data_IF_074328965300
#
_entry.id   IF_074328965300
#
_cell.length_a   1.000
_cell.length_b   1.000
_cell.length_c   1.000
_cell.angle_alpha   90.00
_cell.angle_beta   90.00
_cell.angle_gamma   90.00
#
_symmetry.space_group_name_H-M   'P 1'
#
loop_
_entity.id
_entity.type
_entity.pdbx_description
1 polymer ?
#
# COMPACT_ATOMS: atom_id res chain seq x y z
N UNK A 1 -28.38 16.41 -1.54
CA UNK A 1 -27.16 17.34 -2.45
C UNK A 1 -26.32 16.71 -1.83
N UNK A 2 -25.54 16.47 -1.08
CA UNK A 2 -24.08 15.65 -0.29
C UNK A 2 -24.00 14.46 -1.30
N UNK A 3 -25.32 13.51 -1.04
CA UNK A 3 -25.06 12.36 -1.68
C UNK A 3 -24.33 12.01 -3.31
N UNK A 4 -25.14 13.41 -4.28
CA UNK A 4 -25.03 13.22 -5.30
C UNK A 4 -23.44 14.09 -6.07
N UNK A 5 -23.53 15.10 -4.84
CA UNK A 5 -22.57 15.93 -4.77
C UNK A 5 -20.96 14.68 -4.46
N UNK A 6 -20.96 13.89 -4.33
CA UNK A 6 -19.94 12.71 -3.67
C UNK A 6 -19.60 11.94 -5.12
N UNK A 7 -21.19 11.60 -5.36
CA UNK A 7 -20.88 10.31 -6.52
C UNK A 7 -20.66 11.33 -7.89
N UNK A 8 -20.77 12.86 -8.20
CA UNK A 8 -20.18 13.61 -8.78
C UNK A 8 -18.53 14.13 -8.70
N UNK A 9 -17.93 13.68 -7.81
CA UNK A 9 -16.29 13.97 -7.43
C UNK A 9 -16.00 12.56 -7.78
N UNK A 10 -16.52 11.40 -7.60
CA UNK A 10 -16.17 9.90 -8.27
C UNK A 10 -16.67 10.19 -9.58
N UNK A 11 -17.31 10.16 -10.04
CA UNK A 11 -17.81 9.82 -11.63
C UNK A 11 -16.90 10.29 -12.95
N UNK A 12 -16.22 11.61 -12.42
CA UNK A 12 -15.35 12.73 -12.84
C UNK A 12 -13.81 11.52 -12.73
N UNK A 13 -13.63 10.77 -12.32
CA UNK A 13 -12.78 9.68 -11.96
C UNK A 13 -12.98 8.46 -12.11
N UNK A 14 -14.17 7.95 -13.17
CA UNK A 14 -14.55 6.49 -13.41
C UNK A 14 -13.76 6.08 -14.13
N UNK A 15 -12.91 6.73 -15.49
CA UNK A 15 -11.71 5.63 -16.23
C UNK A 15 -10.53 5.44 -14.74
N UNK A 16 -10.24 6.15 -13.77
CA UNK A 16 -9.55 5.93 -12.47
C UNK A 16 -10.07 3.89 -11.81
N UNK A 17 -11.27 4.13 -11.81
CA UNK A 17 -11.93 3.02 -11.51
C UNK A 17 -11.46 1.57 -11.96
N UNK A 18 -11.65 1.85 -13.41
CA UNK A 18 -10.96 0.54 -14.36
C UNK A 18 -9.97 0.22 -14.37
N UNK A 19 -9.12 1.59 -14.62
CA UNK A 19 -7.29 1.65 -15.12
C UNK A 19 -7.11 1.47 -13.38
N UNK A 20 -7.33 1.03 -11.98
CA UNK A 20 -6.61 0.64 -10.94
C UNK A 20 -6.58 -0.59 -10.52
N UNK A 21 -6.93 -1.36 -11.19
CA UNK A 21 -6.71 -2.64 -11.34
C UNK A 21 -5.74 -3.10 -12.57
N UNK A 22 -5.13 -2.12 -13.05
CA UNK A 22 -4.22 -2.41 -13.84
C UNK A 22 -3.01 -1.12 -14.50
N UNK A 23 -3.33 0.12 -13.80
CA UNK A 23 -2.17 1.46 -14.33
C UNK A 23 -1.92 2.54 -13.58
N UNK A 24 -1.33 2.91 -13.66
CA UNK A 24 0.00 3.75 -13.10
C UNK A 24 -0.89 5.36 -12.16
N UNK A 25 -1.36 4.73 -10.73
CA UNK A 25 -2.25 5.24 -9.92
C UNK A 25 -1.05 6.94 -9.41
N UNK A 26 -0.34 7.00 -9.92
CA UNK A 26 0.16 8.44 -9.63
C UNK A 26 -0.27 9.72 -9.95
N UNK A 27 -1.21 9.69 -11.32
CA UNK A 27 -1.48 10.52 -11.71
C UNK A 27 -2.61 11.04 -11.74
N UNK A 28 -3.61 10.58 -10.59
CA UNK A 28 -4.67 10.90 -9.85
C UNK A 28 -4.43 12.20 -8.75
N UNK A 29 -5.52 13.23 -8.70
CA UNK A 29 -6.10 14.37 -7.89
C UNK A 29 -6.12 13.74 -7.07
N UNK A 30 -5.64 13.38 -5.90
CA UNK A 30 -6.16 12.28 -4.37
C UNK A 30 -7.20 13.73 -4.20
N UNK A 31 -6.87 15.12 -4.59
CA UNK A 31 -7.82 16.14 -3.70
C UNK A 31 -9.86 15.77 -3.66
N UNK A 32 -10.01 15.31 -5.05
CA UNK A 32 -11.01 14.78 -5.47
C UNK A 32 -11.90 13.58 -4.47
N UNK A 33 -10.98 12.56 -4.35
CA UNK A 33 -11.05 11.22 -3.40
C UNK A 33 -11.15 11.77 -2.15
N UNK A 34 -10.52 12.65 -1.69
CA UNK A 34 -10.46 13.21 -0.03
C UNK A 34 -12.29 14.23 -0.02
N UNK A 35 -12.20 15.17 -1.26
CA UNK A 35 -14.08 15.74 -0.86
C UNK A 35 -14.99 14.48 -0.82
N UNK A 36 -14.88 13.42 -2.02
CA UNK A 36 -16.14 12.62 -1.70
C UNK A 36 -15.75 11.74 -0.77
N UNK A 37 -14.86 11.44 0.00
CA UNK A 37 -14.84 10.80 1.44
C UNK A 37 -15.32 11.77 2.21
N UNK A 38 -15.25 12.58 2.39
CA UNK A 38 -15.82 13.79 3.67
C UNK A 38 -17.82 13.96 3.52
N UNK A 39 -17.74 13.75 2.54
CA UNK A 39 -18.99 13.98 1.67
C UNK A 39 -20.07 13.03 1.94
N UNK A 40 -19.25 11.50 1.94
CA UNK A 40 -19.92 10.55 2.50
C UNK A 40 -19.57 9.86 4.07
N UNK A 41 -18.76 10.34 4.20
CA UNK A 41 -18.13 10.60 6.29
C UNK A 41 -19.41 11.35 6.51
N UNK A 42 -19.99 12.39 6.26
CA UNK A 42 -21.19 13.28 6.58
C UNK A 42 -22.35 12.62 6.30
N UNK A 43 -22.31 11.77 5.55
CA UNK A 43 -24.06 11.30 5.04
C UNK A 43 -23.64 10.08 6.29
N UNK A 44 -22.74 9.22 6.30
CA UNK A 44 -22.62 8.33 7.83
C UNK A 44 -23.12 8.62 8.84
N UNK A 45 -22.44 9.73 8.91
CA UNK A 45 -22.27 10.25 10.17
C UNK A 45 -23.86 10.94 10.77
N UNK A 46 -24.22 11.93 10.28
CA UNK A 46 -25.12 12.90 10.13
C UNK A 46 -26.71 11.85 9.69
N UNK A 47 -26.99 11.09 8.83
CA UNK A 47 -27.71 10.33 7.95
C UNK A 47 -27.90 8.80 8.19
N UNK A 48 -27.94 8.33 9.21
CA UNK A 48 -27.31 7.25 9.60
C UNK A 48 -28.73 6.04 9.22
N UNK A 49 -29.98 7.22 9.46
CA UNK A 49 -31.14 6.16 8.77
C UNK A 49 -31.62 6.38 7.40
N UNK A 50 -30.98 6.79 6.65
CA UNK A 50 -30.95 7.11 5.23
C UNK A 50 -30.69 5.97 4.50
N UNK A 51 -31.64 6.10 3.56
CA UNK A 51 -31.32 4.93 2.12
C UNK A 51 -30.06 5.03 1.54
N UNK A 52 -29.11 6.08 2.04
CA UNK A 52 -27.96 5.80 1.00
C UNK A 52 -26.70 6.00 2.43
N UNK A 53 -27.23 5.88 3.88
CA UNK A 53 -26.15 5.45 4.47
C UNK A 53 -25.06 4.27 4.32
N UNK A 54 -25.92 2.73 3.96
CA UNK A 54 -24.88 1.84 3.85
C UNK A 54 -24.22 2.09 2.78
N UNK A 55 -24.66 2.58 1.35
CA UNK A 55 -23.46 2.60 0.66
C UNK A 55 -22.85 3.61 0.51
N UNK A 56 -22.59 4.83 1.34
CA UNK A 56 -21.87 5.21 2.10
C UNK A 56 -21.20 4.64 2.60
N UNK A 57 -21.34 3.94 3.31
CA UNK A 57 -20.15 3.29 4.46
C UNK A 57 -19.50 2.38 3.50
N UNK A 58 -19.67 1.60 2.75
CA UNK A 58 -19.12 1.39 1.42
C UNK A 58 -18.22 1.83 0.74
N UNK A 59 -18.42 3.03 0.53
CA UNK A 59 -17.79 4.09 -0.35
C UNK A 59 -16.85 4.39 0.36
N UNK A 60 -16.85 4.69 1.58
CA UNK A 60 -15.83 5.27 2.42
C UNK A 60 -14.66 4.08 2.96
N UNK A 61 -14.96 3.02 3.00
CA UNK A 61 -14.03 2.15 2.80
C UNK A 61 -13.13 1.81 1.12
N UNK A 62 -13.90 2.07 0.45
CA UNK A 62 -13.04 1.61 -0.97
C UNK A 62 -12.05 2.71 -1.38
N UNK A 63 -12.72 4.32 -0.87
CA UNK A 63 -12.25 5.33 -0.94
C UNK A 63 -10.62 5.50 -0.04
N UNK A 64 -10.99 4.91 1.30
CA UNK A 64 -10.04 5.10 2.10
C UNK A 64 -8.74 3.53 1.57
N UNK A 65 -9.24 3.02 1.13
CA UNK A 65 -8.21 2.24 0.61
C UNK A 65 -7.32 2.32 -0.70
N UNK A 66 -8.24 2.80 -1.45
CA UNK A 66 -7.80 3.77 -3.09
C UNK A 66 -6.41 4.92 -2.43
N UNK A 67 -6.75 5.33 -1.64
CA UNK A 67 -6.06 6.96 -1.14
C UNK A 67 -4.78 6.28 -0.27
N UNK A 68 -4.98 5.27 0.53
CA UNK A 68 -3.84 4.29 0.91
C UNK A 68 -2.91 3.66 0.06
N UNK A 69 -3.38 3.10 -1.63
CA UNK A 69 -2.69 2.58 -2.15
C UNK A 69 -1.91 3.38 -3.15
N UNK A 70 -2.41 4.67 -3.32
CA UNK A 70 -2.03 5.94 -3.54
C UNK A 70 -0.54 6.45 -2.68
N UNK A 71 -1.09 5.86 -1.73
CA UNK A 71 0.63 6.61 -0.47
C UNK A 71 1.64 5.85 -0.74
N UNK A 72 1.16 4.47 -0.98
CA UNK A 72 2.29 3.25 -1.20
C UNK A 72 2.81 3.34 -2.72
N UNK A 73 2.06 3.71 -3.40
CA UNK A 73 2.38 4.50 -5.06
C UNK A 73 3.68 5.36 -4.96
N UNK A 74 3.44 6.43 -4.16
CA UNK A 74 4.33 7.67 -4.47
C UNK A 74 5.82 6.93 -3.31
N UNK A 75 5.32 6.33 -2.29
CA UNK A 75 6.30 5.71 -1.61
C UNK A 75 7.90 4.73 -2.52
N UNK A 76 6.87 3.86 -2.72
CA UNK A 76 7.54 2.75 -4.14
C UNK A 76 8.04 3.81 -5.07
N UNK A 77 8.03 4.88 -5.40
CA UNK A 77 8.19 5.50 -6.53
C UNK A 77 9.42 6.65 -5.83
N UNK A 78 9.65 6.94 -4.63
CA UNK A 78 10.94 7.08 -3.67
C UNK A 78 11.73 5.98 -4.08
N UNK A 79 11.25 5.20 -3.63
CA UNK A 79 11.97 3.82 -3.41
C UNK A 79 13.02 3.63 -4.24
N UNK A 80 12.35 3.35 -5.58
CA UNK A 80 13.10 2.97 -7.20
C UNK A 80 14.14 4.28 -7.20
N UNK A 81 14.05 5.39 -6.45
CA UNK A 81 14.76 6.77 -7.23
C UNK A 81 15.97 7.04 -5.97
N UNK A 82 16.05 6.11 -4.89
CA UNK A 82 16.95 6.04 -4.13
C UNK A 82 17.16 6.73 -2.88
N UNK A 83 15.66 7.68 -3.03
CA UNK A 83 14.85 8.90 -1.98
C UNK A 83 14.86 8.15 -0.86
N UNK A 84 15.41 7.35 -0.43
CA UNK A 84 14.83 6.55 1.07
C UNK A 84 13.70 7.34 2.32
N UNK A 85 14.31 8.62 2.37
CA UNK A 85 13.81 9.17 3.50
C UNK A 85 12.83 9.87 2.76
N UNK A 86 12.46 10.07 1.71
CA UNK A 86 11.14 10.49 1.09
C UNK A 86 10.00 9.12 0.86
N UNK A 87 10.83 7.94 0.81
CA UNK A 87 9.79 6.98 1.11
C UNK A 87 9.24 6.16 2.20
N UNK A 88 10.35 6.34 3.01
CA UNK A 88 9.98 5.40 4.34
C UNK A 88 9.12 7.10 4.95
N UNK A 89 9.16 8.10 5.00
CA UNK A 89 7.93 9.19 5.55
C UNK A 89 6.22 9.06 4.72
N UNK A 90 6.75 8.76 3.56
CA UNK A 90 5.46 7.85 2.58
C UNK A 90 5.02 6.88 3.25
N UNK A 91 5.76 5.74 3.28
CA UNK A 91 5.05 4.79 3.93
C UNK A 91 4.73 4.92 5.17
N UNK A 92 5.60 5.53 6.01
CA UNK A 92 4.44 6.00 7.36
C UNK A 92 3.34 6.73 7.67
N UNK A 93 3.83 7.75 6.56
CA UNK A 93 2.43 9.02 6.67
C UNK A 93 1.42 7.82 6.36
N UNK A 94 1.21 7.13 5.55
CA UNK A 94 0.31 5.61 4.99
C UNK A 94 -0.31 5.16 5.70
N UNK A 95 0.69 4.48 6.75
CA UNK A 95 0.01 3.83 7.61
C UNK A 95 -0.12 3.99 9.42
N UNK A 96 -0.11 5.72 9.51
CA UNK A 96 -0.69 6.49 10.36
C UNK A 96 -2.07 7.18 9.76
N UNK A 97 -2.16 7.67 8.83
CA UNK A 97 -3.59 7.78 7.95
C UNK A 97 -5.00 7.14 8.25
N UNK A 98 -4.04 5.86 7.11
CA UNK A 98 -4.91 4.61 6.71
C UNK A 98 -4.93 3.46 7.47
N UNK A 99 -4.73 3.00 9.05
CA UNK A 99 -4.88 2.16 9.73
C UNK A 99 -5.83 1.00 9.36
N UNK A 100 -5.17 -0.38 8.96
CA UNK A 100 -5.98 -1.34 8.41
C UNK A 100 -6.36 -1.59 7.28
N UNK A 101 -5.72 -0.35 6.21
CA UNK A 101 -5.98 -0.33 4.75
C UNK A 101 -5.05 -2.01 4.04
N UNK A 102 -5.63 -2.41 3.43
CA UNK A 102 -5.05 -3.83 2.58
C UNK A 102 -3.50 -3.33 2.26
N UNK A 103 -2.77 -2.21 2.05
CA UNK A 103 -1.80 -1.51 1.51
C UNK A 103 -0.55 -1.48 2.61
N UNK A 104 -1.40 -1.98 3.92
CA UNK A 104 0.05 -1.19 4.94
C UNK A 104 0.89 -2.52 4.74
N UNK A 105 0.56 -3.82 4.24
CA UNK A 105 1.37 -4.77 4.17
C UNK A 105 2.93 -4.26 3.42
N UNK A 106 2.52 -3.48 1.70
CA UNK A 106 3.54 -3.12 1.34
C UNK A 106 4.09 -1.68 1.72
N UNK A 107 3.60 -0.93 2.46
CA UNK A 107 3.92 0.11 3.36
C UNK A 107 5.13 -0.49 4.04
N UNK A 108 4.70 -1.82 5.01
CA UNK A 108 5.75 -2.14 6.06
C UNK A 108 7.14 -2.61 5.30
N UNK A 109 6.94 -3.53 3.80
CA UNK A 109 7.89 -4.07 3.24
C UNK A 109 8.75 -2.80 2.45
N UNK A 110 8.33 -1.67 1.98
CA UNK A 110 8.77 -0.30 1.51
C UNK A 110 9.75 0.42 2.77
N UNK A 111 9.08 0.27 4.27
CA UNK A 111 9.67 0.73 5.13
C UNK A 111 10.93 -0.09 5.35
N UNK A 112 11.21 -1.18 5.63
CA UNK A 112 12.44 -2.29 5.98
C UNK A 112 13.42 -2.13 4.66
N UNK A 113 12.99 -1.88 3.37
CA UNK A 113 13.59 -1.82 2.25
C UNK A 113 13.81 -0.59 2.28
N UNK A 114 13.53 0.42 2.68
CA UNK A 114 13.90 2.31 2.97
C UNK A 114 14.88 1.76 4.18
N UNK A 115 14.64 1.78 5.46
CA UNK A 115 15.93 1.47 6.39
C UNK A 115 17.09 0.15 6.12
N UNK A 116 16.76 -0.61 5.26
CA UNK A 116 18.16 -1.25 5.42
C UNK A 116 19.38 -0.33 4.83
N UNK A 117 18.26 0.44 3.30
CA UNK A 117 19.47 1.77 2.59
C UNK A 117 19.93 2.55 3.77
N UNK A 118 19.48 2.52 4.25
CA UNK A 118 19.66 3.92 5.50
C UNK A 118 20.42 3.28 6.35
N UNK A 119 21.00 2.33 6.52
CA UNK A 119 21.70 1.37 7.54
C UNK A 119 21.00 1.90 9.21
N UNK A 120 19.67 1.83 9.25
CA UNK A 120 18.54 1.73 10.27
C UNK A 120 18.21 0.83 10.57
N UNK A 121 19.21 -0.40 10.62
CA UNK A 121 19.00 -1.70 11.25
C UNK A 121 17.78 -1.88 12.14
N UNK A 122 18.06 -0.86 13.45
CA UNK A 122 16.55 -1.17 14.35
C UNK A 122 15.97 -0.76 13.74
N UNK A 123 15.21 0.13 13.28
CA UNK A 123 14.03 0.25 12.67
C UNK A 123 13.62 -0.29 11.52
N UNK A 124 14.10 -0.75 11.10
CA UNK A 124 13.92 -2.14 9.95
C UNK A 124 13.33 -3.28 10.93
N UNK A 125 14.17 -3.50 11.94
CA UNK A 125 13.75 -4.88 12.81
C UNK A 125 12.45 -4.32 13.27
N UNK A 126 12.21 -3.58 13.66
CA UNK A 126 10.49 -2.88 14.32
C UNK A 126 9.95 -3.13 13.68
N UNK A 127 10.01 -2.56 12.47
CA UNK A 127 8.90 -2.79 11.03
C UNK A 127 9.02 -4.20 10.82
N UNK A 128 9.71 -4.81 10.47
CA UNK A 128 9.57 -6.60 10.45
C UNK A 128 8.58 -7.20 11.95
N UNK A 129 8.82 -6.90 12.95
CA UNK A 129 8.09 -7.55 13.58
C UNK A 129 6.57 -7.12 13.73
N UNK A 130 6.52 -5.81 13.06
CA UNK A 130 5.15 -5.35 12.54
C UNK A 130 4.02 -6.31 11.56
N UNK A 131 5.30 -6.17 10.58
CA UNK A 131 4.82 -6.99 9.31
C UNK A 131 4.54 -8.65 9.49
N UNK A 132 5.76 -9.08 10.82
CA UNK A 132 5.01 -10.38 10.85
C UNK A 132 4.26 -10.95 11.93
N UNK A 133 3.94 -9.99 13.02
CA UNK A 133 2.87 -9.84 13.78
C UNK A 133 1.36 -9.66 13.37
N UNK A 134 1.19 -9.20 12.21
CA UNK A 134 0.05 -8.28 11.31
C UNK A 134 0.07 -9.50 10.61
N UNK A 135 0.98 -9.69 9.46
CA UNK A 135 0.24 -11.03 8.53
C UNK A 135 1.52 -12.16 8.66
N UNK A 136 1.23 -13.27 9.38
CA UNK A 136 1.46 -14.22 9.75
C UNK A 136 2.51 -15.27 8.45
N UNK A 137 2.12 -15.40 7.31
CA UNK A 137 2.58 -15.86 6.03
C UNK A 137 4.16 -14.66 6.16
N UNK A 138 4.35 -13.94 6.54
CA UNK A 138 5.53 -13.31 6.37
C UNK A 138 6.47 -13.61 7.60
N UNK A 139 7.83 -14.05 7.84
CA UNK A 139 9.22 -14.40 8.37
C UNK A 139 10.13 -13.43 7.87
N UNK A 140 11.06 -12.87 8.83
CA UNK A 140 12.32 -12.05 8.91
C UNK A 140 13.57 -12.77 9.13
N UNK A 141 14.36 -12.25 8.52
CA UNK A 141 16.12 -13.02 9.28
C UNK A 141 16.71 -11.45 9.27
N UNK A 142 17.90 -11.32 9.90
CA UNK A 142 18.95 -10.79 10.32
C UNK A 142 20.13 -11.16 8.96
N UNK A 143 20.91 -10.83 7.83
CA UNK A 143 21.80 -11.45 7.31
C UNK A 143 23.29 -11.37 7.70
N UNK A 144 24.16 -11.35 7.14
CA UNK A 144 25.55 -11.32 7.67
C UNK A 144 26.25 -10.00 8.06
N UNK A 145 25.33 -8.85 6.94
CA UNK A 145 25.84 -7.56 6.93
C UNK A 145 24.45 -6.93 7.68
N UNK A 146 23.84 -7.32 8.88
CA UNK A 146 22.98 -6.68 9.38
C UNK A 146 21.76 -5.80 8.85
N UNK A 147 21.51 -6.69 7.34
CA UNK A 147 19.75 -6.28 6.90
C UNK A 147 19.30 -7.25 7.09
N UNK A 148 17.71 -6.55 7.68
CA UNK A 148 16.54 -7.48 7.80
C UNK A 148 15.91 -7.88 5.94
N UNK A 149 16.31 -8.96 6.21
CA UNK A 149 15.30 -10.03 5.13
C UNK A 149 14.17 -10.18 5.42
N UNK A 150 12.96 -10.32 4.25
CA UNK A 150 12.16 -10.89 4.63
C UNK A 150 11.53 -11.72 3.68
N UNK A 151 11.05 -12.83 4.06
CA UNK A 151 10.68 -14.03 3.50
C UNK A 151 8.93 -14.44 3.36
N UNK A 152 8.43 -14.30 2.37
CA UNK A 152 6.66 -14.95 2.54
C UNK A 152 7.16 -16.43 2.17
N UNK A 153 6.12 -17.03 3.39
CA UNK A 153 5.76 -18.27 2.76
C UNK A 153 4.83 -18.67 2.16
N UNK A 154 3.98 -18.25 1.54
CA UNK A 154 3.01 -18.19 0.29
C UNK A 154 3.74 -18.18 -0.97
N UNK A 155 5.02 -18.32 -1.01
CA UNK A 155 5.82 -18.25 -2.30
C UNK A 155 6.43 -19.49 -1.63
N UNK A 156 6.23 -20.82 -2.81
CA UNK A 156 7.30 -21.64 -2.59
C UNK A 156 8.71 -21.48 -3.12
N UNK A 157 9.84 -22.07 -2.22
CA UNK A 157 11.28 -21.94 -3.07
C UNK A 157 11.06 -21.93 -4.49
N UNK A 158 11.08 -21.16 -5.11
CA UNK A 158 11.48 -21.11 -6.55
C UNK A 158 12.83 -22.23 -6.46
N UNK A 159 12.70 -23.61 -6.54
CA UNK A 159 13.91 -24.09 -6.72
C UNK A 159 14.83 -23.73 -8.40
N UNK A 160 16.08 -23.12 -7.84
CA UNK A 160 16.96 -22.68 -8.89
C UNK A 160 17.49 -23.96 -9.05
N UNK A 161 16.56 -24.29 -10.54
CA UNK A 161 17.36 -25.56 -11.05
C UNK A 161 18.91 -24.46 -11.75
N UNK A 162 19.55 -24.68 -11.45
CA UNK A 162 21.02 -24.81 -12.50
C UNK A 162 20.70 -25.64 -13.13
N UNK A 163 20.47 -24.94 -14.10
CA UNK A 163 20.57 -25.62 -15.07
C UNK A 163 22.05 -25.67 -15.58
N UNK A 164 22.62 -26.63 -15.33
CA UNK A 164 24.47 -27.00 -15.90
C UNK A 164 24.01 -27.25 -17.64
N UNK A 165 23.93 -26.37 -18.43
CA UNK A 165 23.72 -26.70 -19.46
C UNK A 165 25.44 -27.48 -19.86
N UNK A 166 25.41 -28.77 -19.76
CA UNK A 166 26.90 -29.14 -20.43
C UNK A 166 26.79 -29.27 -21.65
N UNK A 167 27.29 -28.77 -22.52
CA UNK A 167 27.36 -28.73 -23.87
C UNK A 167 28.84 -29.02 -23.63
N UNK A 168 28.63 -30.97 -24.16
CA UNK A 168 29.12 -31.93 -24.43
C UNK A 168 30.13 -31.92 -25.84
N UNK A 169 31.09 -31.32 -26.49
CA UNK A 169 31.48 -31.37 -27.87
C UNK A 169 31.06 -32.89 -27.89
N UNK A 170 30.57 -32.98 -29.52
CA UNK A 170 31.61 -33.48 -30.69
C UNK A 170 30.48 -33.25 -32.04
#
# INVERSE_FOLDING_TARGET
AYYLRALSNLEKEQPFFQELFGQDVSKYDVTRLKRAYNDFLLISNRFKGSKYANDAENRLVFLRNSMANHEVYIANYYLKRGAFIASSERAKYMLETYPGAPASKEALIILIESYNKLGSTNLAIESAKVLTTNFSNYTYTIDKNDLVVIKDKSVDPVVEESSFFDFGLF
#
